data_IF_614014099599
#
_entry.id   IF_614014099599
#
_cell.length_a   1.000
_cell.length_b   1.000
_cell.length_c   1.000
_cell.angle_alpha   90.00
_cell.angle_beta   90.00
_cell.angle_gamma   90.00
#
_symmetry.space_group_name_H-M   'P 1'
#
loop_
_entity.id
_entity.type
_entity.pdbx_description
1 polymer ?
#
# COMPACT_ATOMS: atom_id res chain seq x y z
N UNK A 1 37.91 -10.84 41.32
CA UNK A 1 39.09 -10.24 40.42
C UNK A 1 38.76 -9.78 39.35
N UNK A 2 39.50 -8.18 38.78
CA UNK A 2 39.14 -7.27 38.12
C UNK A 2 40.46 -7.41 37.02
N UNK A 3 39.68 -7.39 35.95
CA UNK A 3 40.18 -6.74 34.60
C UNK A 3 40.29 -5.76 33.65
N UNK A 4 41.47 -5.10 34.35
CA UNK A 4 41.87 -3.80 33.62
C UNK A 4 41.76 -3.82 32.35
N UNK A 5 41.09 -2.66 31.64
CA UNK A 5 41.50 -2.29 30.32
C UNK A 5 42.33 -2.35 29.23
N UNK A 6 42.14 -1.88 27.82
CA UNK A 6 43.05 -0.09 27.96
C UNK A 6 42.14 0.76 26.81
N UNK A 7 42.49 2.03 27.60
CA UNK A 7 42.12 2.78 26.73
C UNK A 7 43.67 3.43 25.03
N UNK A 8 43.02 3.84 24.57
CA UNK A 8 43.75 4.11 23.35
C UNK A 8 42.40 4.83 22.18
N UNK A 9 42.54 6.21 22.14
CA UNK A 9 43.58 7.15 21.75
C UNK A 9 43.21 7.74 20.44
N UNK A 10 43.31 9.08 20.68
CA UNK A 10 42.39 9.98 19.66
C UNK A 10 43.28 10.36 18.69
N UNK A 11 42.79 10.37 17.29
CA UNK A 11 43.71 11.64 16.93
C UNK A 11 42.35 12.92 15.86
N UNK A 12 43.22 13.79 16.43
CA UNK A 12 42.33 15.24 15.63
C UNK A 12 43.42 15.52 14.39
N UNK A 13 43.16 16.16 13.15
CA UNK A 13 43.42 16.68 12.39
C UNK A 13 42.49 16.62 11.10
N UNK A 14 41.81 17.63 10.52
CA UNK A 14 42.38 18.69 10.01
C UNK A 14 41.99 19.45 9.24
N UNK A 15 41.77 20.82 9.30
CA UNK A 15 40.68 21.96 8.20
C UNK A 15 41.53 21.66 7.05
N UNK A 16 41.16 21.59 5.98
CA UNK A 16 41.59 21.99 4.47
C UNK A 16 40.52 22.95 3.70
N UNK A 17 39.71 24.54 4.28
CA UNK A 17 39.44 25.06 3.78
C UNK A 17 40.04 25.25 2.25
N UNK A 18 39.51 25.00 0.80
CA UNK A 18 39.68 25.45 -0.27
C UNK A 18 38.91 26.13 -0.94
N UNK A 19 39.01 27.20 -1.00
CA UNK A 19 38.67 28.71 -2.31
C UNK A 19 38.94 28.20 -3.37
N UNK A 20 38.19 28.05 -4.34
CA UNK A 20 38.79 28.43 -6.06
C UNK A 20 37.28 28.41 -6.59
N UNK A 21 36.86 29.21 -7.39
CA UNK A 21 37.09 30.33 -8.17
C UNK A 21 35.68 30.45 -9.00
N UNK A 22 35.65 31.70 -9.06
CA UNK A 22 34.36 31.92 -10.10
C UNK A 22 34.96 32.39 -11.21
N UNK A 23 34.23 31.25 -12.25
CA UNK A 23 34.67 31.35 -13.24
C UNK A 23 33.17 31.94 -14.28
N UNK A 24 32.88 32.94 -14.37
CA UNK A 24 31.91 33.52 -15.31
C UNK A 24 32.04 33.12 -16.98
N UNK A 25 30.85 32.42 -17.37
CA UNK A 25 31.46 32.42 -18.76
C UNK A 25 30.32 32.50 -19.46
N UNK A 26 30.01 33.67 -20.17
CA UNK A 26 29.01 33.77 -20.68
C UNK A 26 29.13 33.16 -22.01
N UNK A 27 27.92 32.37 -22.30
CA UNK A 27 27.45 32.21 -23.82
C UNK A 27 26.48 31.45 -24.26
N UNK A 28 25.67 31.39 -25.14
CA UNK A 28 24.81 31.59 -25.61
C UNK A 28 23.40 30.80 -25.10
N UNK A 29 22.50 31.83 -25.38
CA UNK A 29 20.58 31.35 -25.89
C UNK A 29 20.80 30.42 -26.77
N UNK A 30 20.84 29.16 -26.41
CA UNK A 30 19.83 27.95 -27.64
C UNK A 30 18.85 28.34 -27.07
N UNK A 31 17.49 28.68 -27.80
CA UNK A 31 15.82 28.99 -27.94
C UNK A 31 15.79 27.20 -28.37
N UNK A 32 15.35 26.59 -27.27
CA UNK A 32 15.18 25.29 -27.28
C UNK A 32 13.51 25.28 -27.39
N UNK A 33 13.25 25.24 -28.66
CA UNK A 33 11.99 25.08 -28.90
C UNK A 33 11.33 24.01 -28.20
N UNK A 34 11.13 23.85 -26.97
CA UNK A 34 11.15 22.38 -26.18
C UNK A 34 9.63 22.56 -26.68
N UNK A 35 9.04 21.26 -27.56
CA UNK A 35 8.21 20.65 -28.25
C UNK A 35 7.54 19.89 -27.01
N UNK A 36 6.29 20.78 -26.65
CA UNK A 36 5.59 20.26 -25.71
C UNK A 36 5.02 18.51 -26.13
N UNK A 37 5.88 18.12 -25.98
CA UNK A 37 5.08 16.60 -26.48
C UNK A 37 3.45 16.42 -25.81
N UNK A 38 2.71 16.88 -25.87
CA UNK A 38 1.27 16.50 -25.94
C UNK A 38 1.28 15.04 -25.24
N UNK A 39 1.03 14.48 -24.38
CA UNK A 39 0.93 12.44 -24.26
C UNK A 39 -0.53 12.82 -24.67
N UNK A 40 -0.76 12.60 -26.03
CA UNK A 40 -2.16 12.31 -26.39
C UNK A 40 -2.91 11.65 -25.31
N UNK A 41 -3.48 11.82 -24.45
CA UNK A 41 -4.21 11.13 -23.31
C UNK A 41 -4.71 9.53 -24.31
N UNK A 42 -4.33 8.25 -23.74
CA UNK A 42 -5.16 6.98 -23.98
C UNK A 42 -6.06 7.12 -23.66
N UNK A 43 -6.44 6.82 -25.14
CA UNK A 43 -8.39 6.53 -25.10
C UNK A 43 -8.68 5.89 -24.14
N UNK A 44 -9.25 6.45 -22.82
CA UNK A 44 -9.36 5.66 -21.81
C UNK A 44 -10.35 4.73 -22.61
N UNK A 45 -10.36 3.43 -21.96
CA UNK A 45 -11.64 2.26 -22.71
C UNK A 45 -12.79 2.68 -21.70
N UNK A 46 -13.54 3.44 -21.62
CA UNK A 46 -14.37 3.84 -21.08
C UNK A 46 -15.27 2.59 -20.83
N UNK A 47 -15.36 1.85 -19.95
CA UNK A 47 -16.19 0.91 -19.86
C UNK A 47 -16.27 0.06 -18.69
N UNK A 48 -17.39 -0.35 -18.29
CA UNK A 48 -17.59 -1.17 -17.01
C UNK A 48 -17.17 -2.98 -17.53
N UNK A 49 -16.39 -3.31 -16.43
CA UNK A 49 -15.54 -4.71 -17.01
C UNK A 49 -15.88 -5.51 -15.61
N UNK A 50 -15.92 -6.88 -15.32
CA UNK A 50 -15.53 -7.98 -14.76
C UNK A 50 -14.02 -7.65 -13.75
N UNK A 51 -14.63 -7.30 -12.58
CA UNK A 51 -13.21 -7.59 -11.85
C UNK A 51 -12.70 -8.48 -11.01
N UNK A 52 -11.80 -9.09 -10.84
CA UNK A 52 -11.44 -10.21 -10.15
C UNK A 52 -10.00 -9.78 -9.66
N UNK A 53 -9.82 -9.76 -8.49
CA UNK A 53 -8.55 -9.84 -7.37
C UNK A 53 -8.77 -10.89 -6.74
N UNK A 54 -7.42 -11.99 -6.79
CA UNK A 54 -6.86 -12.53 -5.77
C UNK A 54 -5.62 -11.68 -4.70
N UNK A 55 -5.60 -11.92 -3.42
CA UNK A 55 -4.93 -11.72 -2.53
C UNK A 55 -4.02 -13.42 -1.83
N UNK A 56 -3.33 -13.54 -2.03
CA UNK A 56 -2.27 -14.44 -1.24
C UNK A 56 -1.09 -14.47 -0.56
N UNK A 57 -0.73 -15.33 0.41
CA UNK A 57 0.81 -15.41 0.96
C UNK A 57 0.70 -14.02 1.97
N UNK A 58 -0.17 -13.72 2.94
CA UNK A 58 -0.35 -12.02 3.49
C UNK A 58 0.65 -12.03 4.54
N UNK A 59 1.63 -10.87 4.30
CA UNK A 59 2.14 -10.80 5.52
C UNK A 59 2.38 -8.95 6.36
N UNK A 60 1.93 -9.74 7.72
CA UNK A 60 1.53 -8.60 8.75
C UNK A 60 2.84 -8.38 8.84
N UNK A 61 3.32 -6.59 7.89
CA UNK A 61 4.65 -5.95 8.24
C UNK A 61 5.04 -5.19 9.76
N UNK A 62 3.60 -4.64 10.22
CA UNK A 62 3.75 -3.79 11.50
C UNK A 62 2.21 -3.89 11.83
N UNK A 63 2.36 -3.83 13.44
CA UNK A 63 1.09 -4.01 14.15
C UNK A 63 1.93 -2.74 15.52
N UNK A 64 0.38 -1.66 15.61
CA UNK A 64 0.66 -0.96 16.47
C UNK A 64 -0.72 -0.36 17.00
N UNK A 65 -0.70 -0.10 18.23
CA UNK A 65 -1.60 0.79 19.00
C UNK A 65 -1.95 1.91 18.26
N UNK A 66 -2.97 2.42 17.88
CA UNK A 66 -3.32 3.61 17.12
C UNK A 66 -2.96 4.67 18.95
N UNK A 67 -3.82 4.38 19.89
CA UNK A 67 -3.46 5.01 21.12
C UNK A 67 -2.54 4.42 21.60
N UNK A 68 -1.34 5.04 21.92
CA UNK A 68 -0.38 4.39 23.09
C UNK A 68 -0.81 4.86 24.04
N UNK A 69 -1.70 5.77 24.31
CA UNK A 69 -1.85 5.86 26.34
C UNK A 69 -3.10 4.47 26.48
N UNK A 70 -3.50 4.12 25.40
CA UNK A 70 -4.82 3.01 26.03
C UNK A 70 -3.94 1.85 26.21
N UNK A 71 -4.14 1.18 27.59
CA UNK A 71 -3.63 -0.02 28.35
C UNK A 71 -4.06 -1.01 27.81
N UNK A 72 -5.24 -1.20 26.80
CA UNK A 72 -5.85 -2.59 26.35
C UNK A 72 -5.49 -2.69 25.03
N UNK A 73 -5.01 -0.96 24.40
CA UNK A 73 -4.92 -1.18 22.96
C UNK A 73 -6.23 -1.87 21.85
N UNK A 74 -7.02 -0.94 22.24
CA UNK A 74 -8.45 -1.43 22.20
C UNK A 74 -8.66 -1.31 20.19
N UNK A 75 -7.98 -0.18 19.43
CA UNK A 75 -7.52 -0.03 18.51
C UNK A 75 -6.31 -0.74 17.33
N UNK A 76 -5.88 -1.03 17.23
CA UNK A 76 -4.80 -2.01 16.31
C UNK A 76 -4.82 -1.64 14.80
N UNK A 77 -3.26 -0.52 14.66
CA UNK A 77 -3.56 -0.45 13.02
C UNK A 77 -2.39 -1.54 12.81
N UNK A 78 -2.79 -2.08 11.84
CA UNK A 78 -1.70 -3.12 10.93
C UNK A 78 -1.21 -3.05 9.51
N UNK A 79 -0.07 -3.19 8.91
CA UNK A 79 0.21 -2.92 7.80
C UNK A 79 0.27 -4.62 7.07
N UNK A 80 0.17 -4.68 5.96
CA UNK A 80 -0.10 -6.03 5.30
C UNK A 80 0.92 -5.57 3.86
N UNK A 81 1.27 -6.76 3.24
CA UNK A 81 1.90 -6.96 2.02
C UNK A 81 1.79 -7.91 1.75
N UNK A 82 1.41 -8.29 0.40
CA UNK A 82 0.57 -9.76 -0.28
C UNK A 82 1.05 -9.64 -1.28
N UNK A 83 0.87 -10.78 -2.11
CA UNK A 83 0.88 -10.65 -2.91
C UNK A 83 -0.21 -11.21 -3.95
N UNK A 84 -0.83 -10.51 -5.48
CA UNK A 84 -1.87 -9.88 -5.94
C UNK A 84 -1.75 -10.54 -7.12
N UNK A 85 -3.12 -10.92 -7.87
CA UNK A 85 -3.38 -11.30 -9.39
C UNK A 85 -4.98 -10.70 -9.81
N UNK A 86 -4.83 -10.12 -10.88
CA UNK A 86 -6.02 -10.00 -11.64
C UNK A 86 -6.53 -10.26 -12.55
N UNK A 87 -7.48 -10.33 -13.00
CA UNK A 87 -7.87 -10.50 -14.47
C UNK A 87 -7.81 -9.63 -15.57
N UNK A 88 -7.71 -8.29 -15.33
CA UNK A 88 -7.17 -7.00 -15.71
C UNK A 88 -6.10 -7.13 -16.35
N UNK A 89 -4.97 -7.27 -15.40
CA UNK A 89 -3.76 -7.30 -15.94
C UNK A 89 -2.90 -8.59 -15.64
N UNK A 90 -2.12 -8.53 -16.62
CA UNK A 90 -1.44 -10.03 -17.02
C UNK A 90 0.23 -9.82 -16.02
N UNK A 91 -0.18 -11.22 -15.30
CA UNK A 91 0.88 -10.90 -14.22
C UNK A 91 1.06 -11.25 -13.05
N UNK A 92 1.70 -11.08 -12.21
CA UNK A 92 1.64 -11.18 -10.88
C UNK A 92 1.56 -9.46 -10.55
N UNK A 93 1.29 -8.98 -8.96
CA UNK A 93 1.56 -8.10 -8.56
C UNK A 93 1.84 -8.23 -6.99
N UNK A 94 1.27 -7.22 -6.36
CA UNK A 94 1.84 -7.07 -5.19
C UNK A 94 0.28 -6.32 -4.40
N UNK A 95 -0.23 -6.67 -3.37
CA UNK A 95 -1.18 -6.10 -2.42
C UNK A 95 -0.28 -5.18 -1.07
N UNK A 96 -0.58 -4.20 -1.26
CA UNK A 96 -0.53 -3.26 0.26
C UNK A 96 -1.87 -2.84 0.95
N UNK A 97 -1.98 -3.04 2.08
CA UNK A 97 -3.01 -2.66 2.84
C UNK A 97 -2.73 -1.70 4.36
N UNK A 98 -3.39 -1.32 4.63
CA UNK A 98 -3.59 -0.57 6.37
C UNK A 98 -4.49 -1.15 7.18
N UNK A 99 -4.78 -1.81 7.87
CA UNK A 99 -6.16 -2.53 8.67
C UNK A 99 -6.19 -1.80 10.21
N UNK A 100 -6.85 -1.18 10.24
CA UNK A 100 -7.42 -0.55 11.43
C UNK A 100 -9.01 -1.74 11.96
N UNK A 101 -7.92 -2.33 13.08
CA UNK A 101 -9.22 -2.90 14.02
C UNK A 101 -9.57 -2.40 15.12
N UNK A 102 -11.08 -1.92 15.32
CA UNK A 102 -11.46 -1.13 16.32
C UNK A 102 -12.03 -2.45 17.07
N UNK A 103 -11.63 -2.92 18.60
CA UNK A 103 -12.30 -4.28 19.40
C UNK A 103 -12.81 -3.21 20.48
N UNK A 104 -12.80 -1.97 20.27
CA UNK A 104 -13.84 -1.37 21.43
C UNK A 104 -15.43 -1.61 21.86
N UNK A 105 -15.93 -2.50 20.63
CA UNK A 105 -17.23 -2.18 21.20
C UNK A 105 -18.00 -3.37 22.18
N UNK A 106 -16.32 -3.73 22.61
CA UNK A 106 -17.04 -5.08 23.78
C UNK A 106 -17.93 -6.20 23.48
N UNK A 107 -18.06 -6.45 22.03
CA UNK A 107 -18.41 -7.47 21.52
C UNK A 107 -17.82 -8.55 21.22
N UNK A 108 -18.46 -9.30 20.50
CA UNK A 108 -18.27 -10.51 19.18
C UNK A 108 -17.81 -10.09 18.10
N UNK A 109 -17.96 -8.96 17.67
CA UNK A 109 -17.75 -8.80 16.69
C UNK A 109 -16.35 -6.84 16.90
N UNK A 110 -15.33 -7.12 15.78
CA UNK A 110 -14.43 -5.35 15.50
C UNK A 110 -14.99 -5.23 14.42
N UNK A 111 -14.98 -3.76 14.53
CA UNK A 111 -15.28 -2.65 13.01
C UNK A 111 -13.80 -2.80 12.26
N UNK A 112 -13.45 -2.88 11.18
CA UNK A 112 -12.45 -3.06 10.15
C UNK A 112 -12.68 -2.19 9.31
N UNK A 113 -11.57 -1.29 9.26
CA UNK A 113 -11.08 -0.33 7.86
C UNK A 113 -10.23 -0.96 7.48
N UNK A 114 -10.21 -0.99 5.72
CA UNK A 114 -8.97 -1.65 5.13
C UNK A 114 -9.03 -0.80 3.96
N UNK A 115 -8.09 0.50 3.72
CA UNK A 115 -7.78 1.12 2.60
C UNK A 115 -6.68 0.02 1.93
N UNK A 116 -6.79 -0.30 0.96
CA UNK A 116 -5.76 -1.46 0.12
C UNK A 116 -5.14 -0.77 -1.14
N UNK A 117 -3.88 -1.18 -1.65
CA UNK A 117 -4.33 -0.39 -3.27
C UNK A 117 -3.18 -1.96 -3.58
N UNK A 118 -3.85 -2.37 -4.71
CA UNK A 118 -3.27 -3.36 -5.40
C UNK A 118 -2.07 -2.39 -6.93
N UNK A 119 -0.99 -3.18 -7.31
CA UNK A 119 -0.04 -2.69 -7.52
C UNK A 119 0.68 -3.69 -9.07
N UNK A 120 0.35 -3.76 -10.21
CA UNK A 120 0.59 -4.06 -11.19
C UNK A 120 1.56 -3.25 -12.22
N UNK A 121 2.34 -3.95 -13.49
CA UNK A 121 2.99 -3.56 -14.11
C UNK A 121 2.70 -2.97 -14.85
N UNK A 122 1.05 -2.69 -15.29
CA UNK A 122 0.08 -1.47 -15.57
C UNK A 122 -0.86 -0.08 -15.00
N UNK A 123 -0.27 -0.60 -13.97
CA UNK A 123 -1.53 0.68 -13.08
C UNK A 123 -1.24 0.12 -11.53
N UNK A 124 -1.88 0.87 -10.89
CA UNK A 124 -2.62 0.57 -9.38
C UNK A 124 -4.25 0.34 -9.37
N UNK A 125 -4.52 -0.10 -8.44
CA UNK A 125 -6.31 -0.06 -8.11
C UNK A 125 -6.49 -0.09 -6.86
N UNK A 126 -6.83 1.13 -6.24
CA UNK A 126 -7.12 1.43 -4.95
C UNK A 126 -8.44 1.00 -4.35
N UNK A 127 -8.34 0.28 -3.29
CA UNK A 127 -9.66 -0.23 -2.61
C UNK A 127 -9.73 0.13 -1.40
N UNK A 128 -11.07 0.46 -0.90
CA UNK A 128 -11.72 0.69 0.55
C UNK A 128 -12.27 -0.53 1.16
N UNK A 129 -12.90 -1.11 2.23
CA UNK A 129 -13.39 -2.17 2.70
C UNK A 129 -13.32 -1.32 4.02
N UNK A 130 -15.02 -1.14 4.77
CA UNK A 130 -15.53 -1.29 5.97
C UNK A 130 -16.48 -1.87 6.54
N UNK A 131 -16.39 -2.82 7.41
CA UNK A 131 -17.24 -4.02 7.92
C UNK A 131 -17.14 -4.07 9.35
N UNK A 132 -17.94 -5.22 9.67
CA UNK A 132 -18.18 -5.73 10.88
C UNK A 132 -17.64 -7.23 11.00
N UNK A 133 -16.96 -7.42 11.39
CA UNK A 133 -15.82 -8.85 11.53
C UNK A 133 -16.40 -9.64 13.10
N UNK A 134 -17.21 -10.34 12.44
CA UNK A 134 -17.64 -11.18 13.91
C UNK A 134 -17.11 -12.45 13.94
N UNK A 135 -16.79 -12.39 15.28
CA UNK A 135 -15.72 -14.13 15.29
C UNK A 135 -17.03 -15.17 15.47
N UNK A 136 -17.70 -15.03 15.96
CA UNK A 136 -18.91 -16.37 16.05
C UNK A 136 -19.26 -16.55 14.66
N UNK A 137 -18.54 -16.12 13.46
CA UNK A 137 -18.90 -16.77 12.15
C UNK A 137 -17.60 -17.31 11.91
N UNK A 138 -16.47 -17.46 12.52
CA UNK A 138 -15.17 -17.61 11.96
C UNK A 138 -14.17 -16.58 11.80
N UNK A 139 -13.06 -16.43 11.17
CA UNK A 139 -12.06 -15.38 10.36
C UNK A 139 -12.81 -16.06 9.10
N UNK A 140 -13.89 -15.07 8.42
CA UNK A 140 -14.70 -15.46 7.72
C UNK A 140 -14.91 -13.93 7.19
N UNK A 141 -14.09 -13.40 5.97
CA UNK A 141 -14.52 -12.26 5.42
C UNK A 141 -15.43 -12.59 4.76
N UNK A 142 -16.52 -11.84 4.38
CA UNK A 142 -17.46 -11.84 3.32
C UNK A 142 -18.64 -10.58 3.92
N UNK A 143 -17.64 -9.56 2.83
CA UNK A 143 -17.57 -7.93 2.73
C UNK A 143 -18.49 -7.13 1.36
N UNK A 144 -18.37 -6.01 1.30
CA UNK A 144 -18.08 -5.54 0.30
C UNK A 144 -17.45 -4.38 0.41
N UNK A 145 -16.59 -4.27 -0.70
CA UNK A 145 -15.46 -3.28 -1.29
C UNK A 145 -16.14 -1.99 -1.99
N UNK A 146 -15.03 -0.84 -2.54
CA UNK A 146 -15.22 -0.03 -3.10
C UNK A 146 -13.64 0.40 -3.86
N UNK A 147 -13.97 0.77 -5.51
CA UNK A 147 -12.58 1.18 -5.88
C UNK A 147 -12.63 2.68 -6.07
N UNK A 148 -12.00 2.90 -5.07
CA UNK A 148 -11.86 4.59 -4.80
C UNK A 148 -11.11 4.89 -5.94
N UNK A 149 -10.16 4.02 -6.77
CA UNK A 149 -9.39 4.72 -7.51
C UNK A 149 -8.21 4.16 -8.15
N UNK A 150 -6.95 4.63 -9.55
CA UNK A 150 -5.89 4.17 -10.01
C UNK A 150 -5.21 4.72 -10.53
N UNK A 151 -4.28 4.07 -11.22
CA UNK A 151 -3.08 4.55 -11.64
C UNK A 151 -3.06 3.70 -13.34
N UNK A 152 -2.51 4.36 -14.11
CA UNK A 152 -1.97 3.79 -15.02
C UNK A 152 -2.81 3.61 -16.06
N UNK A 153 -3.15 2.29 -16.52
CA UNK A 153 -4.50 1.50 -17.56
C UNK A 153 -5.62 1.64 -16.71
N UNK A 154 -5.88 1.67 -15.19
CA UNK A 154 -6.57 1.86 -14.39
C UNK A 154 -7.22 4.00 -13.75
N UNK A 155 -6.18 4.72 -14.20
CA UNK A 155 -6.37 5.77 -13.96
C UNK A 155 -8.13 6.00 -14.42
N UNK A 156 -8.60 7.04 -13.11
CA UNK A 156 -9.97 7.38 -12.86
C UNK A 156 -11.23 6.11 -12.46
N UNK A 157 -10.42 4.98 -12.03
CA UNK A 157 -11.16 3.80 -12.02
C UNK A 157 -12.25 4.30 -10.94
N UNK A 158 -13.01 3.52 -10.91
CA UNK A 158 -14.54 3.42 -9.61
C UNK A 158 -15.10 1.91 -9.87
N UNK A 159 -16.25 1.61 -8.53
CA UNK A 159 -16.85 0.42 -8.87
C UNK A 159 -16.82 -0.13 -7.43
N UNK A 160 -16.70 -1.85 -7.82
CA UNK A 160 -16.87 -2.26 -6.50
C UNK A 160 -17.76 -3.84 -6.26
N UNK A 161 -17.44 -4.02 -5.61
CA UNK A 161 -18.17 -5.82 -5.05
C UNK A 161 -18.16 -6.36 -4.22
N UNK A 162 -18.21 -7.41 -3.88
CA UNK A 162 -17.48 -8.56 -2.46
C UNK A 162 -16.11 -9.01 -2.49
N UNK A 163 -15.85 -8.26 -1.11
CA UNK A 163 -14.27 -9.47 -0.84
C UNK A 163 -15.04 -10.00 0.45
N UNK A 164 -14.20 -11.98 0.09
CA UNK A 164 -14.76 -12.46 0.74
C UNK A 164 -13.32 -13.65 0.76
N UNK A 165 -13.47 -14.48 1.90
CA UNK A 165 -11.72 -14.86 2.12
C UNK A 165 -12.45 -16.37 2.71
N UNK A 166 -12.44 -17.26 2.31
CA UNK A 166 -12.56 -18.96 2.35
C UNK A 166 -11.69 -19.32 3.86
N UNK A 167 -12.18 -19.00 5.36
CA UNK A 167 -11.11 -19.50 6.41
C UNK A 167 -10.90 -21.13 5.87
N UNK A 168 -9.88 -21.31 5.43
CA UNK A 168 -9.38 -22.99 6.17
C UNK A 168 -8.19 -22.46 7.24
N UNK A 169 -8.25 -23.85 7.28
CA UNK A 169 -7.35 -23.90 8.97
C UNK A 169 -5.71 -23.71 8.49
N UNK A 170 -5.88 -23.42 7.19
CA UNK A 170 -4.55 -22.80 6.43
C UNK A 170 -4.40 -21.17 7.13
N UNK A 171 -3.06 -21.02 7.23
CA UNK A 171 -2.54 -19.31 7.19
C UNK A 171 -2.59 -18.87 5.69
N UNK A 172 -3.24 -19.37 4.72
CA UNK A 172 -2.51 -18.84 3.08
C UNK A 172 -4.00 -19.25 2.48
N UNK A 173 -5.51 -18.78 3.72
CA UNK A 173 -6.78 -18.47 2.20
C UNK A 173 -6.57 -17.30 1.57
N UNK A 174 -6.53 -17.39 0.96
CA UNK A 174 -7.02 -16.46 -0.36
C UNK A 174 -7.46 -15.29 0.03
N UNK A 175 -7.59 -14.06 0.12
CA UNK A 175 -8.59 -13.14 -0.25
C UNK A 175 -9.21 -12.95 -1.36
N UNK A 176 -10.33 -12.53 -1.75
CA UNK A 176 -11.06 -12.15 -3.09
C UNK A 176 -12.03 -10.87 -2.89
N UNK A 177 -11.51 -10.93 -4.56
CA UNK A 177 -12.44 -9.32 -4.48
C UNK A 177 -12.84 -9.78 -6.00
N UNK A 178 -14.38 -9.74 -6.10
CA UNK A 178 -14.84 -9.79 -7.25
C UNK A 178 -16.39 -8.83 -7.12
N UNK A 179 -16.32 -8.59 -8.53
CA UNK A 179 -17.00 -7.46 -8.74
C UNK A 179 -17.23 -6.49 -10.22
N UNK A 180 -17.13 -5.29 -10.54
CA UNK A 180 -17.15 -4.62 -11.55
C UNK A 180 -16.06 -3.21 -11.33
N UNK A 181 -15.51 -3.16 -12.36
CA UNK A 181 -14.58 -1.64 -12.33
C UNK A 181 -14.53 -1.11 -13.60
N UNK A 182 -15.00 0.67 -13.21
CA UNK A 182 -14.79 1.49 -14.58
C UNK A 182 -13.66 2.34 -14.62
N UNK A 183 -13.20 2.79 -16.24
CA UNK A 183 -12.23 3.79 -16.00
C UNK A 183 -12.37 4.24 -17.65
#
# INVERSE_FOLDING_TARGET
MPGTGPQGGGTEGGTAMRRIGVIMALGALLSVLGGVATASPALANTGTRQLHLAVTNLNFTSSTCVDPSDPNCTVVRSTIVADASSNLSPGKGSFQATITVDFSPGGTCNIVDEPGTFIFDNGTISTHSHHEDCAIHGLRIDTTFEVTGGTGDFAGATGGGREFSAVSNSPVSPIIFNGTITF
#
